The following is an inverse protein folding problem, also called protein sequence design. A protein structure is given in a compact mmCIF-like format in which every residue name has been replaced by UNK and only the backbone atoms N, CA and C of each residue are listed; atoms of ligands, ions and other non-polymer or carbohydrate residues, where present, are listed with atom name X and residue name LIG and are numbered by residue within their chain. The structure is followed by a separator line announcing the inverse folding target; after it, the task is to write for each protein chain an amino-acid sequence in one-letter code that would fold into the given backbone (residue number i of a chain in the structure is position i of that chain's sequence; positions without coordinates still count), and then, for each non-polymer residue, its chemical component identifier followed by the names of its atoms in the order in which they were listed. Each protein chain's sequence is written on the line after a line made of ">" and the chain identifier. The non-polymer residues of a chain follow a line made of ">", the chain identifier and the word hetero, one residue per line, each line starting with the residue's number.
data_IF_077677682660
#
_entry.id   IF_077677682660
#
_cell.length_a   1.000
_cell.length_b   1.000
_cell.length_c   1.000
_cell.angle_alpha   90.00
_cell.angle_beta   90.00
_cell.angle_gamma   90.00
#
_symmetry.space_group_name_H-M   'P 1'
#
loop_
_entity.id
_entity.type
_entity.pdbx_description
1 polymer ?
#
# COMPACT_ATOMS: atom_id res chain seq x y z
N UNK A 1 -11.56 4.57 11.49
CA UNK A 1 -11.72 4.86 10.08
C UNK A 1 -11.82 5.98 9.98
N UNK A 2 -10.54 6.97 10.35
CA UNK A 2 -10.75 8.13 10.71
C UNK A 2 -9.37 9.01 10.18
N UNK A 3 -9.62 10.26 9.32
CA UNK A 3 -8.39 11.26 9.50
C UNK A 3 -8.29 11.89 10.34
N UNK A 4 -7.34 11.55 11.73
CA UNK A 4 -7.38 12.70 12.87
C UNK A 4 -6.67 14.22 12.02
N UNK A 5 -8.07 14.83 13.09
CA UNK A 5 -7.58 16.42 12.53
C UNK A 5 -7.05 17.20 13.82
N UNK A 6 -6.36 18.11 13.80
CA UNK A 6 -5.86 18.37 14.96
C UNK A 6 -5.33 18.31 16.01
N UNK A 7 -3.58 18.21 16.57
CA UNK A 7 -2.95 17.79 17.54
C UNK A 7 -4.06 18.47 18.32
N UNK A 8 -4.95 18.24 19.36
CA UNK A 8 -4.81 19.30 20.58
C UNK A 8 -4.18 19.20 21.76
N UNK A 9 -3.63 18.15 22.22
CA UNK A 9 -2.56 17.85 23.46
C UNK A 9 -1.71 16.24 23.38
N UNK A 10 -0.52 16.69 23.98
CA UNK A 10 0.39 15.26 23.48
C UNK A 10 0.61 14.76 25.11
N UNK A 11 1.77 13.46 24.86
CA UNK A 11 2.49 13.01 26.34
C UNK A 11 3.78 13.84 26.39
N UNK A 12 4.33 14.55 25.07
CA UNK A 12 5.69 14.67 25.25
C UNK A 12 5.54 16.19 25.27
N UNK A 13 6.55 16.71 26.24
CA UNK A 13 6.59 17.90 26.44
C UNK A 13 6.99 18.73 24.76
N UNK A 14 6.30 20.12 25.39
CA UNK A 14 6.36 20.95 23.93
C UNK A 14 5.39 20.63 22.97
N UNK A 15 4.63 19.33 22.91
CA UNK A 15 3.18 19.08 22.17
C UNK A 15 4.05 18.52 20.98
N UNK A 16 5.07 17.56 20.20
CA UNK A 16 5.50 17.26 19.19
C UNK A 16 4.71 15.91 19.41
N UNK A 17 4.59 15.37 18.13
CA UNK A 17 4.09 13.89 17.77
C UNK A 17 5.50 13.97 16.54
N UNK A 18 5.28 12.22 16.68
CA UNK A 18 6.11 11.72 15.34
C UNK A 18 5.07 10.63 14.49
N UNK A 19 4.83 11.12 13.03
CA UNK A 19 4.29 10.27 12.10
C UNK A 19 5.10 8.92 11.42
N UNK A 20 4.73 8.30 11.10
CA UNK A 20 5.30 7.31 10.12
C UNK A 20 4.64 7.71 8.61
N UNK A 21 5.28 8.13 7.31
CA UNK A 21 4.48 7.93 5.87
C UNK A 21 4.55 7.43 4.96
N UNK A 22 4.69 6.31 5.44
CA UNK A 22 5.48 5.50 4.24
C UNK A 22 4.73 4.81 3.34
N UNK A 23 3.27 4.61 3.95
CA UNK A 23 1.87 4.38 3.29
C UNK A 23 1.42 5.49 2.34
N UNK A 24 2.05 6.55 2.40
CA UNK A 24 1.25 7.74 1.80
C UNK A 24 2.43 8.23 0.94
N UNK A 25 3.78 8.46 0.77
CA UNK A 25 4.54 8.93 0.31
C UNK A 25 5.96 8.07 0.40
N UNK A 26 5.53 6.60 0.66
CA UNK A 26 6.97 6.17 0.78
C UNK A 26 8.43 6.87 1.37
N UNK A 27 8.15 7.55 2.18
CA UNK A 27 9.33 8.06 2.87
C UNK A 27 9.35 7.43 4.46
N UNK A 28 10.37 6.72 4.92
CA UNK A 28 10.94 6.02 5.88
C UNK A 28 11.18 6.94 6.97
N UNK A 29 11.36 8.44 6.96
CA UNK A 29 11.62 8.99 8.09
C UNK A 29 10.56 9.81 8.85
N UNK A 30 10.38 9.72 10.17
CA UNK A 30 9.59 10.09 10.77
C UNK A 30 9.08 11.61 10.53
N UNK A 31 8.07 12.06 10.41
CA UNK A 31 7.48 13.27 10.24
C UNK A 31 6.93 14.06 11.28
N UNK A 32 7.93 15.10 12.20
CA UNK A 32 7.23 16.00 13.34
C UNK A 32 5.88 16.50 12.99
N UNK A 33 5.60 16.04 13.90
CA UNK A 33 4.37 17.15 13.90
C UNK A 33 3.71 17.64 15.02
N UNK A 34 3.25 18.98 15.33
CA UNK A 34 3.49 19.63 16.81
C UNK A 34 1.65 20.46 16.82
N UNK A 35 1.63 20.22 17.87
CA UNK A 35 0.02 20.74 18.53
C UNK A 35 0.61 22.37 18.40
N UNK A 36 -0.71 23.15 18.07
CA UNK A 36 -0.30 24.53 18.63
C UNK A 36 -0.24 24.57 19.77
N UNK A 37 0.80 25.97 20.14
CA UNK A 37 1.07 26.13 21.69
C UNK A 37 -0.02 26.60 22.62
N UNK A 38 -0.92 27.03 21.77
CA UNK A 38 -2.44 27.38 22.37
C UNK A 38 -3.38 26.49 22.54
N UNK A 39 -3.23 25.17 22.13
CA UNK A 39 -4.15 24.36 22.50
C UNK A 39 -3.23 23.12 23.73
N UNK A 40 -1.95 22.67 23.09
CA UNK A 40 -0.75 22.17 24.05
C UNK A 40 -1.62 22.39 25.47
N UNK A 41 -1.94 23.12 26.25
CA UNK A 41 -2.35 23.21 27.57
C UNK A 41 -3.47 22.34 27.41
N UNK A 42 -3.96 21.62 26.75
CA UNK A 42 -5.54 20.66 27.01
C UNK A 42 -4.85 19.22 27.21
N UNK A 43 -4.28 18.97 28.06
CA UNK A 43 -3.15 17.63 28.17
C UNK A 43 -4.55 16.70 29.12
N UNK A 44 -5.45 17.05 30.00
CA UNK A 44 -6.23 16.43 30.52
C UNK A 44 -7.79 16.47 29.87
N UNK A 45 -7.99 15.14 30.41
CA UNK A 45 -9.66 14.89 29.37
C UNK A 45 -10.66 16.03 30.04
N UNK A 46 -10.19 16.01 31.47
CA UNK A 46 -11.72 17.33 31.71
C UNK A 46 -11.45 18.55 31.25
N UNK A 47 -10.20 18.83 30.71
CA UNK A 47 -9.86 20.41 29.91
C UNK A 47 -10.72 20.42 29.05
N UNK A 48 -10.09 19.15 28.07
CA UNK A 48 -10.88 19.13 26.65
C UNK A 48 -12.50 19.08 26.91
N UNK A 49 -13.03 18.16 27.64
CA UNK A 49 -14.52 18.17 27.80
C UNK A 49 -15.06 19.91 27.94
N UNK A 50 -14.47 20.84 28.56
CA UNK A 50 -15.23 22.20 28.89
C UNK A 50 -14.25 22.92 27.61
N UNK A 51 -13.81 22.28 26.65
CA UNK A 51 -13.18 23.32 25.39
C UNK A 51 -14.21 23.09 24.17
N UNK A 52 -14.68 24.38 24.55
CA UNK A 52 -15.87 24.89 23.39
C UNK A 52 -14.94 25.74 21.68
N UNK A 53 -14.51 24.71 20.54
CA UNK A 53 -14.13 25.84 19.41
C UNK A 53 -14.79 25.05 17.93
N UNK A 54 -14.75 26.38 17.45
CA UNK A 54 -14.80 25.99 15.97
C UNK A 54 -14.00 25.71 14.75
N UNK A 55 -13.57 24.40 14.26
CA UNK A 55 -13.24 24.80 13.19
C UNK A 55 -13.56 25.13 11.47
N UNK A 56 -12.53 26.19 11.18
CA UNK A 56 -13.04 26.66 9.59
C UNK A 56 -11.40 25.73 8.72
N UNK A 57 -12.12 25.19 7.97
CA UNK A 57 -11.20 24.59 7.30
C UNK A 57 -11.59 24.62 5.86
N UNK A 58 -10.09 24.48 4.61
CA UNK A 58 -10.57 24.33 3.12
C UNK A 58 -11.40 22.74 3.07
N UNK A 59 -12.39 23.14 1.50
CA UNK A 59 -12.71 21.60 1.52
C UNK A 59 -11.93 20.28 1.09
N UNK A 60 -12.62 19.24 1.03
CA UNK A 60 -11.97 17.94 0.82
C UNK A 60 -11.15 18.39 -0.68
N UNK A 61 -9.25 17.76 -0.79
CA UNK A 61 -8.94 17.88 -1.75
C UNK A 61 -8.09 16.60 -1.41
N UNK A 62 -7.14 16.60 -2.63
CA UNK A 62 -6.36 15.72 -2.93
C UNK A 62 -4.65 15.75 -2.78
N UNK A 63 -4.16 17.26 -2.42
CA UNK A 63 -3.32 17.80 -1.76
C UNK A 63 -2.71 17.43 -1.00
N UNK A 64 -1.88 16.60 -0.40
CA UNK A 64 -1.45 15.60 0.45
C UNK A 64 -0.32 16.54 1.30
N UNK A 65 0.27 17.64 0.61
CA UNK A 65 1.06 18.70 1.78
C UNK A 65 0.87 19.89 1.66
N UNK A 66 -0.79 20.22 1.53
CA UNK A 66 -1.41 21.48 1.40
C UNK A 66 -2.28 21.20 2.60
N UNK A 67 -2.49 22.21 3.68
CA UNK A 67 -3.47 22.23 4.71
C UNK A 67 -3.88 23.46 4.87
N UNK A 68 -4.75 24.09 4.54
CA UNK A 68 -5.44 25.61 5.55
C UNK A 68 -6.84 25.57 6.65
N UNK A 69 -6.59 25.75 7.48
CA UNK A 69 -7.30 26.05 8.54
C UNK A 69 -7.38 27.21 9.66
N UNK A 70 -8.38 27.41 10.03
CA UNK A 70 -8.70 28.42 11.46
C UNK A 70 -9.43 27.70 12.54
N UNK A 71 -8.64 27.26 13.65
CA UNK A 71 -9.46 27.47 14.90
C UNK A 71 -10.24 28.55 15.55
N UNK A 72 -11.16 28.57 15.81
CA UNK A 72 -11.89 29.74 16.43
C UNK A 72 -12.34 29.55 17.82
N UNK A 73 -11.83 29.71 18.83
CA UNK A 73 -12.62 29.88 20.20
C UNK A 73 -13.55 31.00 20.72
N UNK A 74 -14.40 30.86 21.39
CA UNK A 74 -15.40 31.90 21.24
C UNK A 74 -14.36 32.66 22.27
N UNK A 75 -14.12 32.80 22.99
CA UNK A 75 -13.21 33.57 24.24
C UNK A 75 -11.64 33.70 23.72
N UNK A 76 -11.18 33.41 22.49
CA UNK A 76 -9.84 33.42 22.31
C UNK A 76 -9.47 34.28 21.05
N UNK A 77 -8.39 33.94 20.55
CA UNK A 77 -7.70 34.73 19.36
C UNK A 77 -8.03 33.29 18.25
N UNK A 78 -8.53 33.22 16.97
CA UNK A 78 -8.33 32.47 15.82
C UNK A 78 -6.89 31.90 15.72
N UNK A 79 -6.96 30.68 15.54
CA UNK A 79 -5.34 30.08 15.43
C UNK A 79 -5.47 29.85 13.90
N UNK A 80 -4.22 30.04 13.17
CA UNK A 80 -3.99 29.49 11.70
C UNK A 80 -3.92 27.66 12.04
N UNK A 81 -4.35 27.09 11.39
CA UNK A 81 -4.08 25.29 11.35
C UNK A 81 -3.47 24.95 9.87
N UNK A 82 -2.28 24.52 10.04
CA UNK A 82 -0.70 24.05 8.65
C UNK A 82 -0.97 22.89 8.58
N UNK A 83 -0.29 21.66 7.54
CA UNK A 83 -0.35 21.12 7.63
C UNK A 83 0.50 20.50 9.02
N UNK A 84 1.10 21.30 9.49
CA UNK A 84 2.62 20.39 10.71
C UNK A 84 0.82 20.03 12.06
N UNK A 85 -0.26 20.72 12.03
CA UNK A 85 -1.11 20.29 12.87
C UNK A 85 -1.84 19.28 12.66
N UNK A 86 -2.02 18.58 11.22
CA UNK A 86 -2.74 17.13 10.63
C UNK A 86 -1.86 16.46 10.29
N UNK A 87 -3.09 15.28 11.20
CA UNK A 87 -2.24 13.84 10.72
C UNK A 87 -3.08 13.45 9.81
N UNK A 88 -2.66 12.97 8.62
CA UNK A 88 -3.48 12.30 7.54
C UNK A 88 -3.83 10.51 7.86
N UNK A 89 -4.68 10.16 7.38
CA UNK A 89 -5.14 8.67 7.16
C UNK A 89 -3.84 7.99 6.29
N UNK A 90 -3.27 6.80 7.26
CA UNK A 90 -2.79 6.37 6.15
C UNK A 90 -1.21 6.51 6.92
N UNK A 91 -0.87 7.32 7.89
CA UNK A 91 0.02 7.91 9.11
C UNK A 91 -0.06 6.39 9.94
N UNK A 92 0.94 6.42 10.25
CA UNK A 92 0.95 5.78 11.63
C UNK A 92 1.81 6.49 12.87
N UNK A 93 1.18 6.42 13.95
CA UNK A 93 1.79 7.30 15.25
C UNK A 93 2.77 6.39 15.53
N UNK A 94 4.17 7.34 15.79
CA UNK A 94 4.93 6.66 16.24
C UNK A 94 5.88 7.20 17.88
N UNK A 95 6.90 6.72 18.33
CA UNK A 95 7.24 7.30 19.42
C UNK A 95 6.50 8.38 19.91
N UNK A 96 5.09 8.11 20.45
CA UNK A 96 4.15 9.47 21.29
C UNK A 96 3.21 8.07 21.81
N UNK A 97 2.81 8.48 22.84
CA UNK A 97 2.13 7.18 23.74
C UNK A 97 0.74 7.93 23.05
N UNK A 98 0.18 9.13 23.34
CA UNK A 98 -1.43 9.34 22.69
C UNK A 98 -1.33 10.78 22.32
N UNK A 99 -2.82 10.75 21.58
CA UNK A 99 -2.65 11.99 21.23
C UNK A 99 -3.87 12.11 21.53
N UNK A 100 -4.41 13.78 21.47
CA UNK A 100 -5.43 14.10 21.85
C UNK A 100 -6.14 14.72 20.37
N UNK A 101 -7.04 14.49 19.42
CA UNK A 101 -7.30 15.20 18.09
C UNK A 101 -8.53 15.09 17.60
N UNK A 102 -9.18 15.93 17.25
CA UNK A 102 -10.34 16.41 16.33
C UNK A 102 -10.57 15.84 15.22
N UNK A 103 -11.88 15.49 14.38
CA UNK A 103 -11.52 14.62 13.26
C UNK A 103 -12.21 16.10 12.24
N UNK A 104 -11.71 16.11 11.09
CA UNK A 104 -12.23 16.95 10.35
C UNK A 104 -12.69 16.17 9.16
N UNK A 105 -11.76 15.45 8.70
CA UNK A 105 -12.31 14.55 7.58
C UNK A 105 -12.53 12.78 7.23
N UNK A 106 -13.93 12.88 7.07
CA UNK A 106 -13.87 11.21 7.69
C UNK A 106 -13.93 10.28 6.31
N UNK A 107 -14.01 9.38 6.04
CA UNK A 107 -14.35 8.29 4.98
C UNK A 107 -13.70 8.52 3.57
N UNK A 108 -14.77 8.73 2.81
CA UNK A 108 -14.30 9.30 0.99
C UNK A 108 -13.52 10.82 1.03
N UNK A 109 -14.02 11.61 2.08
CA UNK A 109 -13.20 13.25 1.80
C UNK A 109 -11.93 12.76 2.49
N UNK A 110 -11.35 12.22 3.14
CA UNK A 110 -10.37 12.29 3.35
C UNK A 110 -9.05 12.57 2.62
N UNK A 111 -7.79 12.50 2.67
CA UNK A 111 -7.42 13.22 1.41
C UNK A 111 -6.77 12.09 0.65
N UNK A 112 -5.91 10.85 1.51
CA UNK A 112 -5.85 9.62 1.06
C UNK A 112 -7.22 9.03 -0.06
N UNK A 113 -7.67 8.89 0.35
CA UNK A 113 -9.11 8.14 -0.42
C UNK A 113 -9.29 9.21 -1.30
N UNK A 114 -9.47 10.43 -1.54
CA UNK A 114 -9.73 11.33 -2.31
C UNK A 114 -8.50 11.52 -3.52
N UNK A 115 -7.48 11.03 -3.44
CA UNK A 115 -6.30 10.47 -3.93
C UNK A 115 -6.53 9.27 -4.41
N UNK A 116 -7.28 8.09 -3.44
CA UNK A 116 -7.29 6.90 -4.49
C UNK A 116 -8.31 6.33 -5.06
N UNK A 117 -8.04 6.25 -6.48
CA UNK A 117 -9.09 5.88 -7.55
C UNK A 117 -9.88 4.95 -7.76
N UNK A 118 -11.14 5.09 -7.64
CA UNK A 118 -12.24 3.92 -7.64
C UNK A 118 -11.85 2.59 -8.57
N UNK A 119 -11.75 1.54 -7.47
CA UNK A 119 -10.96 0.63 -8.23
C UNK A 119 -11.80 -0.10 -9.58
N UNK A 120 -11.30 0.20 -10.83
CA UNK A 120 -12.21 -0.15 -11.93
C UNK A 120 -12.48 -2.01 -12.02
N UNK A 121 -13.53 -2.26 -13.11
CA UNK A 121 -14.06 -3.23 -13.08
C UNK A 121 -13.10 -3.96 -14.07
N UNK A 122 -11.96 -4.75 -13.33
CA UNK A 122 -10.84 -5.20 -14.34
C UNK A 122 -11.03 -6.70 -15.66
N UNK A 123 -11.04 -6.46 -16.58
CA UNK A 123 -12.27 -7.70 -17.66
C UNK A 123 -10.61 -8.19 -18.09
N UNK A 124 -10.61 -9.80 -18.15
CA UNK A 124 -9.62 -10.40 -18.76
C UNK A 124 -9.51 -9.82 -20.16
N UNK A 125 -8.25 -9.74 -21.10
CA UNK A 125 -7.92 -9.43 -22.38
C UNK A 125 -8.76 -10.54 -23.18
N UNK A 126 -8.77 -12.15 -22.29
CA UNK A 126 -8.72 -13.08 -23.17
C UNK A 126 -10.45 -13.19 -22.62
N UNK A 127 -11.13 -12.61 -21.51
CA UNK A 127 -12.91 -12.41 -21.90
C UNK A 127 -12.89 -11.88 -23.12
N UNK A 128 -12.50 -10.19 -23.22
CA UNK A 128 -12.42 -9.47 -24.56
C UNK A 128 -12.32 -10.60 -26.02
N UNK A 129 -11.50 -11.27 -26.15
CA UNK A 129 -11.29 -11.84 -27.06
C UNK A 129 -12.07 -13.03 -27.71
N UNK A 130 -12.55 -14.01 -26.43
CA UNK A 130 -13.75 -14.79 -26.47
C UNK A 130 -15.28 -14.09 -26.98
N UNK A 131 -15.35 -12.72 -26.39
CA UNK A 131 -16.35 -11.91 -26.75
C UNK A 131 -16.41 -11.88 -28.05
N UNK A 132 -15.81 -11.32 -28.68
CA UNK A 132 -15.01 -10.81 -30.16
C UNK A 132 -15.23 -12.52 -31.13
N UNK A 133 -14.66 -13.30 -30.71
CA UNK A 133 -15.06 -14.84 -31.22
C UNK A 133 -16.47 -15.00 -31.45
N UNK A 134 -16.98 -15.15 -29.82
CA UNK A 134 -18.69 -15.47 -29.69
C UNK A 134 -19.35 -14.28 -30.95
N UNK A 135 -19.33 -13.31 -30.88
CA UNK A 135 -20.05 -12.18 -31.68
C UNK A 135 -19.58 -12.80 -33.53
N UNK A 136 -18.73 -13.08 -33.72
CA UNK A 136 -17.49 -13.82 -35.25
C UNK A 136 -18.66 -15.02 -35.50
N UNK A 137 -18.92 -15.88 -34.82
CA UNK A 137 -19.60 -17.13 -34.79
C UNK A 137 -20.84 -17.20 -34.57
N UNK A 138 -21.30 -16.04 -34.12
CA UNK A 138 -22.56 -15.51 -34.32
C UNK A 138 -23.25 -14.76 -35.46
N UNK A 139 -22.33 -14.13 -36.12
CA UNK A 139 -22.43 -13.77 -37.57
C UNK A 139 -22.21 -14.82 -38.50
N UNK A 140 -21.07 -16.09 -38.45
CA UNK A 140 -21.28 -17.12 -39.39
C UNK A 140 -23.08 -18.10 -38.86
N UNK A 141 -22.95 -18.12 -38.26
CA UNK A 141 -24.36 -18.61 -38.08
C UNK A 141 -25.56 -17.87 -38.57
N UNK A 142 -25.93 -16.50 -38.71
CA UNK A 142 -26.68 -15.71 -39.36
C UNK A 142 -26.29 -16.25 -40.81
N UNK A 143 -25.16 -15.85 -41.08
CA UNK A 143 -24.70 -16.55 -42.75
C UNK A 143 -25.45 -17.76 -43.10
N UNK A 144 -25.06 -18.65 -42.50
CA UNK A 144 -25.37 -20.52 -42.80
C UNK A 144 -26.71 -20.81 -41.96
N UNK A 145 -27.84 -20.06 -41.75
CA UNK A 145 -28.65 -20.37 -41.57
C UNK A 145 -29.97 -19.68 -42.46
N UNK A 146 -29.57 -18.53 -43.10
CA UNK A 146 -30.07 -17.82 -43.99
C UNK A 146 -29.52 -18.26 -45.75
N UNK A 147 -28.17 -18.66 -46.05
CA UNK A 147 -27.93 -19.67 -46.97
C UNK A 147 -29.06 -20.76 -47.15
N UNK A 148 -28.81 -21.69 -45.83
CA UNK A 148 -29.54 -22.69 -45.69
C UNK A 148 -31.31 -22.69 -45.93
N UNK A 149 -31.58 -21.63 -45.57
CA UNK A 149 -33.08 -21.66 -46.07
C UNK A 149 -33.14 -20.98 -47.11
N UNK A 150 -32.35 -20.59 -47.87
CA UNK A 150 -32.04 -20.30 -49.17
C UNK A 150 -32.64 -21.22 -49.95
N UNK A 151 -31.40 -21.97 -49.64
CA UNK A 151 -31.22 -23.26 -50.21
C UNK A 151 -32.47 -24.23 -50.18
N UNK A 152 -32.76 -24.07 -49.39
CA UNK A 152 -34.12 -25.06 -48.93
C UNK A 152 -35.46 -24.59 -49.70
N UNK A 153 -35.65 -23.17 -49.90
CA UNK A 153 -36.45 -22.66 -50.47
C UNK A 153 -36.23 -22.97 -51.69
N UNK A 154 -35.28 -22.87 -52.68
CA UNK A 154 -34.78 -23.02 -54.01
C UNK A 154 -35.24 -24.57 -54.44
N UNK A 155 -34.63 -25.52 -53.50
CA UNK A 155 -34.65 -26.85 -53.59
C UNK A 155 -36.24 -27.29 -53.72
N UNK A 156 -37.10 -26.70 -52.71
CA UNK A 156 -38.81 -27.09 -52.92
C UNK A 156 -39.50 -26.49 -54.26
N UNK A 157 -39.04 -25.43 -54.54
CA UNK A 157 -39.74 -24.86 -56.06
C UNK A 157 -39.59 -25.81 -56.60
N UNK A 158 -37.87 -26.47 -56.99
CA UNK A 158 -38.10 -27.51 -57.95
C UNK A 158 -37.94 -28.89 -58.14
N UNK A 159 -38.25 -29.48 -56.80
CA UNK A 159 -38.98 -30.55 -56.44
C UNK A 159 -40.10 -30.49 -55.70
N UNK A 160 -41.26 -31.71 -56.15
CA UNK A 160 -42.76 -31.89 -55.75
C UNK A 160 -42.93 -33.51 -55.97
N UNK A 161 -41.78 -33.79 -54.76
CA UNK A 161 -42.23 -35.36 -54.29
C UNK A 161 -42.68 -35.51 -53.84
N UNK A 162 -43.75 -36.57 -54.18
CA UNK A 162 -45.64 -36.74 -53.54
C UNK A 162 -45.51 -37.52 -51.93
N UNK A 163 -44.02 -37.87 -51.47
CA UNK A 163 -43.94 -38.96 -50.46
C UNK A 163 -43.56 -38.10 -49.15
N UNK A 164 -43.17 -36.76 -49.37
CA UNK A 164 -42.45 -36.02 -48.91
C UNK A 164 -43.34 -35.10 -47.66
N UNK A 165 -44.69 -34.90 -48.28
CA UNK A 165 -46.04 -34.36 -47.28
C UNK A 165 -45.89 -33.07 -47.76
N UNK A 166 -45.31 -32.44 -49.03
CA UNK A 166 -45.17 -30.70 -48.66
C UNK A 166 -46.21 -29.67 -48.68
N UNK A 167 -47.49 -30.72 -48.86
CA UNK A 167 -49.10 -30.13 -49.00
C UNK A 167 -49.51 -29.48 -47.71
N UNK A 168 -49.17 -30.01 -47.21
CA UNK A 168 -49.59 -30.00 -44.74
C UNK A 168 -48.95 -29.29 -44.39
N UNK A 169 -47.42 -28.83 -44.74
CA UNK A 169 -46.24 -28.39 -43.65
C UNK A 169 -46.34 -27.16 -43.80
N UNK A 170 -46.62 -26.60 -43.20
CA UNK A 170 -46.16 -25.00 -42.88
C UNK A 170 -45.02 -24.39 -43.60
N UNK A 171 -44.40 -25.20 -44.38
CA UNK A 171 -43.00 -25.22 -44.76
C UNK A 171 -42.58 -23.81 -45.92
N UNK A 172 -43.26 -23.19 -46.34
CA UNK A 172 -43.76 -22.20 -47.27
C UNK A 172 -43.29 -20.68 -47.42
N UNK A 173 -42.86 -21.11 -45.59
CA UNK A 173 -43.02 -19.58 -44.87
C UNK A 173 -40.98 -19.81 -44.61
N UNK A 174 -40.05 -18.73 -45.39
CA UNK A 174 -39.05 -18.67 -45.76
C UNK A 174 -38.61 -18.56 -44.10
N UNK A 175 -39.31 -17.75 -42.90
CA UNK A 175 -39.42 -17.16 -41.82
C UNK A 175 -38.79 -18.64 -41.02
N UNK A 176 -40.10 -19.46 -40.89
CA UNK A 176 -39.48 -20.33 -40.28
C UNK A 176 -38.75 -21.91 -40.34
N UNK A 177 -38.43 -21.55 -41.57
CA UNK A 177 -37.04 -22.62 -42.07
C UNK A 177 -35.81 -21.91 -41.37
N UNK A 178 -35.77 -20.40 -41.97
CA UNK A 178 -34.88 -19.56 -41.60
C UNK A 178 -34.63 -20.02 -40.01
N UNK A 179 -35.65 -20.11 -38.99
CA UNK A 179 -35.89 -19.68 -37.51
C UNK A 179 -35.39 -21.53 -37.56
N UNK A 180 -36.23 -22.19 -38.04
CA UNK A 180 -35.44 -23.97 -37.88
C UNK A 180 -34.38 -24.69 -38.35
N UNK A 181 -33.47 -23.72 -39.21
CA UNK A 181 -32.18 -23.95 -39.49
C UNK A 181 -31.10 -23.12 -37.90
N UNK A 182 -31.51 -22.04 -37.81
CA UNK A 182 -30.97 -21.34 -36.35
C UNK A 182 -31.23 -22.04 -35.40
N UNK A 183 -31.60 -22.68 -35.23
CA UNK A 183 -32.33 -23.77 -33.89
C UNK A 183 -31.29 -24.83 -34.05
N UNK A 184 -31.26 -25.35 -35.34
CA UNK A 184 -30.49 -26.49 -35.38
C UNK A 184 -28.81 -26.10 -35.47
N UNK A 185 -28.29 -24.91 -35.78
CA UNK A 185 -26.79 -25.01 -35.67
C UNK A 185 -26.84 -23.76 -34.60
N UNK A 186 -27.74 -23.85 -33.38
CA UNK A 186 -27.43 -23.26 -32.29
C UNK A 186 -26.23 -23.57 -31.52
N UNK A 187 -25.81 -24.76 -31.73
CA UNK A 187 -25.12 -25.78 -30.88
C UNK A 187 -22.93 -24.79 -31.67
N UNK A 188 -23.24 -24.29 -32.40
CA UNK A 188 -21.87 -23.75 -33.29
C UNK A 188 -21.37 -22.63 -31.66
N UNK A 189 -22.19 -21.91 -31.02
CA UNK A 189 -22.30 -21.53 -29.94
C UNK A 189 -21.79 -22.11 -28.48
N UNK A 190 -20.66 -21.97 -28.16
CA UNK A 190 -19.90 -23.18 -26.63
C UNK A 190 -20.34 -22.31 -25.95
N UNK A 191 -21.74 -22.12 -25.28
CA UNK A 191 -21.74 -21.14 -24.29
C UNK A 191 -21.78 -22.01 -23.19
N UNK A 192 -21.16 -23.70 -23.22
CA UNK A 192 -20.62 -24.22 -22.08
C UNK A 192 -18.96 -24.04 -22.11
N UNK A 193 -18.14 -23.67 -23.07
CA UNK A 193 -16.56 -23.21 -22.83
C UNK A 193 -16.74 -22.13 -22.23
N UNK A 194 -17.54 -21.15 -21.51
CA UNK A 194 -17.40 -19.88 -20.66
C UNK A 194 -17.65 -19.96 -19.66
N UNK A 195 -18.53 -21.03 -18.99
CA UNK A 195 -18.87 -21.25 -18.02
C UNK A 195 -17.82 -22.59 -17.48
N UNK A 196 -17.31 -23.63 -18.63
CA UNK A 196 -16.08 -24.23 -18.21
C UNK A 196 -14.66 -23.24 -17.46
N UNK A 197 -14.36 -22.07 -18.40
CA UNK A 197 -13.09 -20.94 -18.51
C UNK A 197 -13.22 -20.72 -16.70
N UNK A 198 -14.47 -19.61 -16.66
CA UNK A 198 -14.86 -19.67 -14.97
C UNK A 198 -14.61 -20.74 -14.16
N UNK A 199 -14.75 -22.17 -14.27
CA UNK A 199 -14.66 -22.64 -13.47
C UNK A 199 -13.35 -23.08 -12.93
N UNK A 200 -12.46 -23.18 -13.98
CA UNK A 200 -10.85 -23.50 -14.36
C UNK A 200 -10.11 -22.40 -13.70
N UNK A 201 -10.65 -20.85 -14.01
CA UNK A 201 -10.19 -19.87 -13.44
C UNK A 201 -10.15 -20.03 -11.87
N UNK A 202 -11.48 -20.09 -10.98
CA UNK A 202 -11.56 -20.52 -9.94
C UNK A 202 -10.69 -21.54 -9.09
N UNK A 203 -10.89 -22.74 -9.72
CA UNK A 203 -9.86 -23.82 -9.33
C UNK A 203 -8.15 -23.08 -9.46
N UNK A 204 -7.82 -22.30 -10.51
CA UNK A 204 -6.55 -22.18 -10.61
C UNK A 204 -5.90 -20.83 -9.19
N UNK A 205 -7.31 -19.62 -8.91
CA UNK A 205 -7.15 -18.91 -7.75
C UNK A 205 -7.22 -20.54 -6.53
N UNK A 206 -8.05 -20.73 -6.43
CA UNK A 206 -7.37 -22.07 -4.93
C UNK A 206 -5.84 -22.61 -5.28
N UNK A 207 -5.83 -23.03 -6.52
CA UNK A 207 -4.39 -23.62 -6.38
C UNK A 207 -3.17 -22.91 -6.56
N UNK A 208 -3.58 -21.45 -6.31
CA UNK A 208 -2.25 -20.29 -6.08
C UNK A 208 -2.33 -20.44 -4.25
N UNK A 209 -3.29 -20.33 -3.76
CA UNK A 209 -3.87 -19.98 -2.86
C UNK A 209 -3.30 -21.44 -1.58
N UNK A 210 -3.13 -22.53 -2.02
CA UNK A 210 -2.38 -23.26 -1.42
C UNK A 210 -1.44 -23.90 -1.75
N UNK A 211 -0.62 -23.33 -2.65
CA UNK A 211 1.01 -23.18 -2.88
C UNK A 211 1.98 -22.58 -1.17
N UNK A 212 2.45 -24.00 -0.87
CA UNK A 212 3.52 -24.13 0.06
C UNK A 212 4.67 -22.83 -0.11
N UNK A 213 5.14 -22.53 -1.52
CA UNK A 213 5.75 -22.38 -1.92
C UNK A 213 5.85 -20.44 -1.96
N UNK A 214 4.69 -20.23 -1.88
CA UNK A 214 4.63 -18.48 -2.06
C UNK A 214 3.26 -18.62 -0.53
N UNK A 215 4.09 -19.20 0.56
CA UNK A 215 3.83 -18.94 2.00
C UNK A 215 4.98 -17.81 2.52
N UNK A 216 4.11 -16.86 3.72
CA UNK A 216 5.34 -16.11 3.78
C UNK A 216 5.35 -16.77 5.63
N UNK A 217 6.07 -17.61 5.96
CA UNK A 217 6.30 -18.31 7.54
C UNK A 217 6.04 -16.73 8.48
N UNK A 218 6.73 -16.07 8.35
CA UNK A 218 7.25 -14.83 9.23
C UNK A 218 6.20 -14.14 9.75
N UNK A 219 5.03 -13.82 9.11
CA UNK A 219 3.62 -12.91 8.95
C UNK A 219 2.42 -14.11 9.14
N UNK A 220 2.60 -15.71 8.79
CA UNK A 220 1.97 -16.69 8.73
C UNK A 220 0.99 -16.44 7.62
N UNK A 221 0.76 -15.81 6.34
CA UNK A 221 -0.13 -15.09 5.46
C UNK A 221 0.68 -16.18 4.04
N UNK A 222 -0.57 -16.48 3.59
CA UNK A 222 -0.58 -17.74 2.33
C UNK A 222 -0.80 -16.09 1.05
N UNK A 223 -0.36 -16.76 0.02
CA UNK A 223 -1.05 -16.10 -1.80
C UNK A 223 -2.29 -15.76 -1.48
N UNK A 224 -3.12 -15.07 -1.58
CA UNK A 224 -4.28 -14.55 -1.58
C UNK A 224 -4.55 -13.91 -3.34
N UNK A 225 -5.09 -15.09 -4.06
CA UNK A 225 -6.04 -14.47 -5.20
C UNK A 225 -7.55 -13.95 -5.12
N UNK A 226 -7.35 -12.41 -4.69
CA UNK A 226 -8.75 -12.17 -4.60
C UNK A 226 -9.79 -10.90 -5.79
N UNK A 227 -9.19 -11.96 -6.74
CA UNK A 227 -10.39 -11.55 -8.07
C UNK A 227 -9.50 -13.14 -9.06
N UNK A 228 -10.52 -13.97 -8.78
CA UNK A 228 -10.60 -15.58 -10.14
C UNK A 228 -10.25 -15.13 -11.55
N UNK A 229 -10.50 -14.23 -11.79
CA UNK A 229 -10.76 -14.02 -13.56
C UNK A 229 -9.29 -12.77 -13.84
N UNK A 230 -8.18 -13.33 -13.28
CA UNK A 230 -7.42 -12.58 -13.68
C UNK A 230 -6.19 -13.27 -13.48
N UNK A 231 -5.58 -14.68 -13.10
CA UNK A 231 -5.13 -15.36 -13.35
C UNK A 231 -4.10 -16.07 -14.52
N UNK A 232 -4.79 -15.71 -15.73
CA UNK A 232 -4.46 -15.84 -16.60
C UNK A 232 -3.40 -14.56 -17.38
N UNK A 233 -3.96 -13.51 -16.99
CA UNK A 233 -3.09 -12.63 -16.98
C UNK A 233 -1.46 -12.49 -16.17
N UNK A 234 -1.34 -13.32 -15.48
CA UNK A 234 -0.31 -13.29 -14.48
C UNK A 234 0.83 -13.52 -15.73
N UNK A 235 0.57 -14.50 -17.17
CA UNK A 235 1.08 -15.47 -17.59
C UNK A 235 1.56 -14.18 -18.88
N UNK A 236 1.28 -13.15 -19.05
CA UNK A 236 1.10 -11.95 -20.12
C UNK A 236 1.92 -10.90 -19.59
N UNK A 237 2.45 -10.38 -18.22
CA UNK A 237 2.77 -9.14 -17.37
C UNK A 237 4.19 -9.38 -18.43
N UNK A 238 4.13 -7.76 -19.03
CA UNK A 238 5.71 -7.53 -19.88
C UNK A 238 6.03 -6.49 -18.74
N UNK A 239 5.90 -5.78 -18.05
CA UNK A 239 6.31 -4.28 -17.05
C UNK A 239 5.74 -5.06 -15.77
N UNK A 240 6.83 -4.86 -14.69
CA UNK A 240 6.61 -4.75 -13.49
C UNK A 240 6.66 -2.99 -12.76
N UNK A 241 5.61 -2.73 -12.21
CA UNK A 241 5.98 -1.28 -11.92
C UNK A 241 6.12 -1.84 -10.12
N UNK A 242 7.35 -2.16 -9.61
CA UNK A 242 7.61 -2.34 -8.44
C UNK A 242 7.75 -0.63 -7.43
N UNK A 243 7.15 -0.86 -6.40
CA UNK A 243 7.42 0.02 -5.40
C UNK A 243 8.45 -0.25 -4.66
N UNK A 244 8.95 0.69 -4.19
CA UNK A 244 10.64 0.93 -3.90
C UNK A 244 10.24 0.37 -1.93
N UNK A 245 9.25 0.92 -1.29
CA UNK A 245 9.08 1.20 0.04
C UNK A 245 8.67 0.03 0.26
N UNK A 246 8.55 -0.69 1.20
CA UNK A 246 8.02 -1.84 1.62
C UNK A 246 7.77 -2.91 0.80
N UNK A 247 7.71 -2.85 -0.37
CA UNK A 247 7.76 -3.99 -1.35
C UNK A 247 9.55 -4.23 -1.70
N UNK A 248 10.69 -3.76 -2.09
CA UNK A 248 11.77 -3.99 -2.62
C UNK A 248 12.53 -4.23 -1.13
N UNK A 249 12.25 -3.17 0.09
CA UNK A 249 13.32 -2.82 0.90
C UNK A 249 12.43 -3.23 2.30
N UNK A 250 12.84 -3.82 3.15
CA UNK A 250 12.17 -4.35 4.57
C UNK A 250 12.33 -3.12 5.71
N UNK A 251 12.49 -1.78 5.15
CA UNK A 251 12.50 -0.45 5.94
C UNK A 251 13.25 -0.82 7.09
N UNK A 252 14.15 -1.64 7.48
CA UNK A 252 15.42 -2.24 8.33
C UNK A 252 16.68 -1.06 7.78
N UNK A 253 17.19 -0.60 8.53
CA UNK A 253 18.60 0.25 8.15
C UNK A 253 19.29 -0.65 8.92
N UNK A 254 20.68 -1.14 8.54
CA UNK A 254 21.97 -1.81 9.41
C UNK A 254 22.75 -0.84 8.88
N UNK A 255 24.07 -0.57 9.91
CA UNK A 255 25.27 0.00 9.88
C UNK A 255 26.35 -1.18 9.15
N UNK A 256 26.48 -1.35 7.91
CA UNK A 256 27.49 -2.22 7.10
C UNK A 256 28.95 -1.86 6.94
N UNK A 257 29.01 -0.70 6.26
CA UNK A 257 30.75 -0.45 6.21
C UNK A 257 30.67 0.86 6.66
N UNK A 258 31.86 1.05 7.17
CA UNK A 258 32.73 2.87 7.39
C UNK A 258 34.05 3.01 7.01
N UNK A 259 34.58 4.15 7.14
CA UNK A 259 36.03 4.11 6.54
C UNK A 259 36.42 5.55 7.63
N UNK A 260 37.34 5.25 7.96
CA UNK A 260 37.95 5.58 9.29
C UNK A 260 39.76 6.06 9.09
N UNK A 261 40.19 7.02 8.79
CA UNK A 261 41.66 7.18 8.55
C UNK A 261 42.17 6.27 7.43
N UNK A 262 41.59 6.10 6.00
CA UNK A 262 41.98 5.51 4.76
C UNK A 262 41.60 3.95 5.15
N UNK A 263 41.46 3.44 6.26
CA UNK A 263 41.02 2.14 6.59
C UNK A 263 39.41 1.41 6.57
N UNK A 264 38.78 0.70 5.74
CA UNK A 264 37.84 0.21 5.51
C UNK A 264 37.78 -0.49 6.70
N UNK A 265 36.08 -0.47 7.79
CA UNK A 265 36.21 -1.61 8.24
C UNK A 265 34.47 -1.94 8.00
N UNK A 266 34.41 -3.32 8.16
CA UNK A 266 33.08 -3.46 7.91
C UNK A 266 32.55 -5.03 8.93
N UNK A 267 31.42 -4.31 9.29
CA UNK A 267 30.49 -5.11 10.14
C UNK A 267 30.50 -6.55 10.13
N UNK A 268 30.39 -7.17 10.98
CA UNK A 268 30.91 -8.24 11.58
C UNK A 268 29.82 -9.01 10.14
N UNK A 269 30.30 -10.74 10.31
CA UNK A 269 29.19 -11.65 9.22
C UNK A 269 28.81 -12.20 10.30
N UNK A 270 27.45 -12.79 9.83
CA UNK A 270 26.98 -13.69 10.87
C UNK A 270 27.56 -14.53 11.31
N UNK A 271 28.15 -15.44 11.34
CA UNK A 271 29.42 -16.03 12.17
C UNK A 271 30.12 -15.53 13.01
N UNK A 272 30.60 -14.35 12.48
CA UNK A 272 31.68 -13.42 13.06
C UNK A 272 31.75 -12.74 14.42
N UNK A 273 32.29 -12.88 15.62
CA UNK A 273 32.09 -12.20 16.49
C UNK A 273 32.66 -10.57 16.60
N UNK A 274 32.01 -9.81 17.26
CA UNK A 274 32.30 -8.04 17.18
C UNK A 274 33.80 -8.07 17.86
N UNK A 275 34.44 -8.95 18.40
CA UNK A 275 35.75 -9.15 19.15
C UNK A 275 36.95 -9.09 18.12
N UNK A 276 36.33 -9.99 17.10
CA UNK A 276 37.42 -10.60 15.89
C UNK A 276 37.16 -9.78 14.66
N UNK A 277 36.28 -8.44 15.11
CA UNK A 277 36.41 -6.88 13.77
C UNK A 277 37.94 -6.45 13.93
N UNK A 278 38.68 -6.16 12.51
CA UNK A 278 39.37 -5.22 12.45
C UNK A 278 39.33 -4.03 13.35
N UNK A 279 37.97 -3.19 13.33
CA UNK A 279 37.97 -2.28 14.00
C UNK A 279 38.40 -2.25 15.04
N UNK A 280 37.41 -3.70 16.25
CA UNK A 280 37.99 -3.71 17.66
C UNK A 280 39.30 -4.23 17.93
N UNK A 281 39.79 -4.90 17.49
CA UNK A 281 41.44 -5.43 17.22
C UNK A 281 42.30 -3.83 17.34
N UNK A 282 42.14 -2.79 16.41
CA UNK A 282 42.39 -1.45 16.30
C UNK A 282 42.40 -1.04 17.26
N UNK A 283 41.26 -0.75 18.20
CA UNK A 283 40.63 -0.05 19.08
C UNK A 283 41.34 -0.66 20.91
N UNK A 284 41.94 -1.90 20.58
CA UNK A 284 42.62 -2.75 21.95
C UNK A 284 43.79 -2.74 21.51
N UNK A 285 44.05 -2.75 20.66
CA UNK A 285 45.91 -2.98 20.30
C UNK A 285 46.53 -1.24 20.49
N UNK A 286 45.68 -0.28 19.68
CA UNK A 286 46.15 1.44 20.42
C UNK A 286 47.00 1.45 18.57
N UNK A 287 46.33 1.16 17.84
CA UNK A 287 46.88 1.27 16.59
C UNK A 287 46.95 2.75 16.13
N UNK A 288 47.89 3.19 15.44
CA UNK A 288 48.18 4.87 15.74
C UNK A 288 46.74 5.56 14.94
N UNK A 289 46.10 4.72 14.36
CA UNK A 289 44.71 4.99 13.51
C UNK A 289 42.99 5.30 15.32
N UNK A 290 43.56 4.36 16.29
CA UNK A 290 43.14 4.73 17.39
C UNK A 290 42.10 5.81 18.09
N UNK A 291 43.10 6.58 17.92
CA UNK A 291 42.43 8.32 18.46
C UNK A 291 41.58 8.36 17.83
N UNK A 292 41.40 8.45 16.12
CA UNK A 292 40.70 8.81 15.16
C UNK A 292 39.19 8.18 15.10
N UNK A 293 39.09 6.74 15.51
CA UNK A 293 38.51 5.85 15.59
C UNK A 293 37.61 6.22 16.99
N UNK A 294 37.92 6.29 18.08
CA UNK A 294 36.88 7.35 19.20
C UNK A 294 36.75 8.09 18.54
N UNK A 295 37.42 9.20 18.19
CA UNK A 295 36.74 10.88 17.40
C UNK A 295 36.03 9.82 17.34
N UNK A 296 35.41 9.34 15.71
CA UNK A 296 34.66 8.86 15.05
C UNK A 296 33.40 8.10 16.01
N UNK A 297 33.66 7.57 16.16
CA UNK A 297 32.72 6.59 17.38
C UNK A 297 31.74 7.41 18.21
N UNK A 298 32.74 8.74 19.02
CA UNK A 298 32.11 9.60 19.72
C UNK A 298 31.10 10.84 19.09
N UNK A 299 31.93 10.88 17.91
CA UNK A 299 30.71 11.72 16.88
C UNK A 299 29.80 11.28 16.07
N UNK A 300 29.86 9.96 15.89
CA UNK A 300 28.42 9.12 15.57
C UNK A 300 27.62 8.91 16.98
N UNK A 301 28.39 8.46 18.33
CA UNK A 301 27.33 8.61 19.58
C UNK A 301 27.03 10.04 19.72
N UNK A 302 27.39 11.32 19.83
CA UNK A 302 27.25 12.23 20.35
C UNK A 302 26.55 13.57 18.96
N UNK A 303 26.58 13.21 17.47
CA UNK A 303 26.02 14.32 16.51
C UNK A 303 24.87 13.65 16.19
N UNK A 304 23.67 13.33 17.32
CA UNK A 304 22.61 12.74 16.62
C UNK A 304 21.22 13.29 17.39
N UNK A 305 19.77 12.82 16.69
CA UNK A 305 18.83 13.56 17.83
C UNK A 305 17.71 12.42 18.21
N UNK A 306 18.66 11.30 18.14
CA UNK A 306 18.31 10.24 19.19
C UNK A 306 17.93 10.35 20.75
N UNK A 307 16.47 9.63 20.89
CA UNK A 307 15.81 10.00 22.32
C UNK A 307 16.12 8.34 22.52
N UNK A 308 16.55 7.70 23.53
CA UNK A 308 16.95 6.79 24.38
C UNK A 308 15.49 6.50 25.23
N UNK A 309 15.05 5.92 25.20
CA UNK A 309 13.71 5.44 26.23
C UNK A 309 14.40 4.00 26.81
N UNK A 310 14.26 3.68 28.34
CA UNK A 310 14.27 2.86 29.20
C UNK A 310 13.26 2.09 29.61
N UNK A 311 12.92 0.71 28.90
CA UNK A 311 11.63 0.22 28.94
C UNK A 311 12.36 -1.22 29.70
N UNK A 312 12.11 -1.07 31.05
CA UNK A 312 12.92 -2.03 31.92
C UNK A 312 14.42 -1.81 32.47
N UNK A 313 14.96 -3.53 31.72
CA UNK A 313 16.32 -3.14 31.65
C UNK A 313 16.75 -3.19 30.16
N UNK A 314 16.03 -2.90 29.53
CA UNK A 314 16.18 -2.61 27.95
C UNK A 314 16.23 -1.16 27.51
N UNK A 315 17.28 -0.77 26.51
CA UNK A 315 17.09 0.82 26.09
C UNK A 315 16.83 1.01 24.98
N UNK A 316 15.61 1.33 24.85
CA UNK A 316 15.28 1.46 23.28
C UNK A 316 15.26 3.03 22.49
N UNK A 317 15.91 3.18 21.50
CA UNK A 317 16.24 4.49 20.90
C UNK A 317 15.17 4.97 19.86
N UNK A 318 14.71 5.72 20.23
CA UNK A 318 13.71 6.43 19.38
C UNK A 318 14.34 7.78 17.99
N UNK A 319 14.65 6.94 16.96
CA UNK A 319 15.19 8.13 15.74
C UNK A 319 14.20 8.75 15.04
N UNK A 320 14.31 9.69 14.20
CA UNK A 320 13.24 10.49 13.66
C UNK A 320 13.87 9.86 12.08
N UNK A 321 15.08 9.27 11.86
CA UNK A 321 15.70 8.21 10.71
C UNK A 321 16.17 7.20 11.02
N UNK A 322 15.67 6.41 10.49
CA UNK A 322 15.93 4.70 10.80
C UNK A 322 17.58 4.94 10.14
N UNK A 323 18.00 5.38 9.65
CA UNK A 323 19.56 5.31 9.09
C UNK A 323 20.30 5.70 10.50
N UNK A 324 19.63 6.70 11.18
CA UNK A 324 20.39 6.91 12.38
C UNK A 324 20.59 5.67 13.66
N UNK A 325 19.96 4.65 13.46
CA UNK A 325 19.79 4.02 13.90
C UNK A 325 21.22 3.36 15.18
N UNK A 326 21.08 3.73 16.52
CA UNK A 326 22.91 3.81 17.08
C UNK A 326 22.92 2.75 17.80
N UNK A 327 21.97 1.37 17.46
CA UNK A 327 22.15 -0.28 18.10
C UNK A 327 23.29 -0.62 17.80
N UNK A 328 23.74 -0.10 16.61
CA UNK A 328 25.32 -0.56 16.15
C UNK A 328 26.03 0.23 16.85
N UNK A 329 26.31 0.92 17.18
CA UNK A 329 27.24 2.36 17.75
C UNK A 329 27.19 1.98 19.15
N UNK A 330 26.25 1.42 19.96
CA UNK A 330 26.16 1.36 21.14
C UNK A 330 26.66 -0.04 21.79
N UNK A 331 26.72 -1.22 20.59
CA UNK A 331 26.91 -1.83 20.83
C UNK A 331 28.92 -1.69 21.39
N UNK A 332 28.95 -1.03 20.17
CA UNK A 332 30.97 -0.33 20.42
C UNK A 332 31.14 0.35 21.09
N UNK A 333 30.41 1.50 21.28
CA UNK A 333 31.15 2.44 22.61
C UNK A 333 30.14 2.73 23.42
N UNK A 334 31.01 2.36 24.58
CA UNK A 334 30.36 2.48 25.72
C UNK A 334 30.44 3.80 26.17
N UNK A 335 28.34 4.23 26.76
CA UNK A 335 28.31 5.02 27.42
C UNK A 335 27.53 6.09 26.33
N UNK A 336 26.26 6.04 26.57
CA UNK A 336 25.40 7.49 26.16
C UNK A 336 24.05 7.60 27.15
N UNK A 337 23.95 7.42 28.43
CA UNK A 337 22.40 6.89 29.42
C UNK A 337 21.46 7.89 29.36
N UNK A 338 21.37 9.10 29.71
CA UNK A 338 20.90 10.05 29.45
C UNK A 338 21.12 11.19 28.79
N UNK A 339 19.91 11.25 28.35
CA UNK A 339 20.07 12.87 27.45
C UNK A 339 19.31 13.92 28.59
N UNK A 340 20.59 14.63 29.36
CA UNK A 340 19.64 15.84 30.41
C UNK A 340 19.63 16.83 29.26
N UNK A 341 18.44 18.12 29.72
CA UNK A 341 17.96 19.07 28.49
C UNK A 341 18.73 19.84 29.89
N UNK A 342 20.02 20.44 29.00
CA UNK A 342 20.92 21.64 30.06
C UNK A 342 19.76 23.09 29.33
N UNK A 343 19.39 23.60 30.73
CA UNK A 343 19.50 25.22 30.46
C UNK A 343 19.92 25.88 28.94
N UNK A 344 19.38 27.04 28.51
CA UNK A 344 19.35 27.53 27.56
C UNK A 344 21.40 28.16 27.34
N UNK A 345 21.72 27.36 26.23
CA UNK A 345 22.85 28.11 26.00
C UNK A 345 22.72 28.95 24.90
N UNK A 346 22.71 30.44 26.01
CA UNK A 346 23.63 31.43 25.60
C UNK A 346 24.83 31.17 25.36
N UNK A 347 25.67 31.73 24.38
CA UNK A 347 26.68 31.90 23.97
C UNK A 347 26.37 32.43 22.43
#
# INVERSE_FOLDING_TARGET
>A
MISYSQIVSHSEPQGISFIETSNLDGETNLKIRQAHPETARLDSTQALADFTATVQCEQPNRHLYEFNGLLKEPSAKTIPLGLDQMLLRGSMLRNTNYIYGVVVYTGHETKLMKNSTKAPLKRSSIDRQTNTHILMLFMILLTLSLLSAGFNELWMRAHTDWYIGLEEAQNANFGFNFLTFLILYNNLIPISLQVTAEIVRFFQAKFIAMDVEMYHDATDTPAMARTSNLNEELGMVKYIFSDKTGTLTCNVMEFRKCTIGEIIYSAPGPNEKLEDTLLYQNLQRNHPTAGVIREFLTMLAVCHTVIPERVGDQLNYHAASPAISIEAIHKHASASHVRTPSQRAVH
#
